data_IF_549179108308
#
_entry.id   IF_549179108308
#
_cell.length_a   1.000
_cell.length_b   1.000
_cell.length_c   1.000
_cell.angle_alpha   90.00
_cell.angle_beta   90.00
_cell.angle_gamma   90.00
#
_symmetry.space_group_name_H-M   'P 1'
#
loop_
_entity.id
_entity.type
_entity.pdbx_description
1 polymer ?
#
# COMPACT_ATOMS: atom_id res chain seq x y z
N UNK A 1 -6.29 0.07 40.69
CA UNK A 1 -6.78 -0.33 41.23
C UNK A 1 -7.00 -2.08 41.10
N UNK A 2 -7.66 -2.90 42.12
CA UNK A 2 -7.49 -4.18 42.90
C UNK A 2 -8.63 -4.88 42.22
N UNK A 3 -8.20 -5.56 42.14
CA UNK A 3 -9.51 -6.32 41.62
C UNK A 3 -8.94 -7.98 41.77
N UNK A 4 -9.75 -9.41 41.91
CA UNK A 4 -9.53 -10.33 42.08
C UNK A 4 -9.13 -11.65 40.75
N UNK A 5 -9.14 -10.48 39.80
CA UNK A 5 -8.65 -11.12 38.76
C UNK A 5 -7.76 -10.69 37.75
N UNK A 6 -6.42 -11.36 37.37
CA UNK A 6 -5.43 -10.74 36.39
C UNK A 6 -5.98 -9.67 35.25
N UNK A 7 -6.34 -8.46 35.42
CA UNK A 7 -6.50 -6.93 34.59
C UNK A 7 -5.11 -6.53 34.22
N UNK A 8 -3.71 -7.04 34.34
CA UNK A 8 -3.10 -6.37 34.13
C UNK A 8 -2.37 -5.77 32.62
N UNK A 9 -3.17 -6.96 31.93
CA UNK A 9 -3.17 -7.26 30.20
C UNK A 9 -4.50 -6.54 29.64
N UNK A 10 -5.26 -5.78 30.59
CA UNK A 10 -6.20 -5.35 30.42
C UNK A 10 -6.40 -3.77 29.61
N UNK A 11 -6.05 -3.36 28.63
CA UNK A 11 -5.61 -1.72 28.60
C UNK A 11 -6.63 -1.09 27.99
N UNK A 12 -8.04 -1.75 27.35
CA UNK A 12 -8.58 -0.72 26.72
C UNK A 12 -10.52 -1.28 27.20
N UNK A 13 -10.54 -2.12 28.58
CA UNK A 13 -11.83 -1.98 28.91
C UNK A 13 -12.88 -0.74 29.15
N UNK A 14 -13.87 -1.09 29.21
CA UNK A 14 -15.37 -0.37 28.72
C UNK A 14 -15.57 0.67 30.43
N UNK A 15 -14.09 1.46 30.80
CA UNK A 15 -14.16 2.51 31.61
C UNK A 15 -13.34 3.84 31.13
N UNK A 16 -12.96 3.69 29.69
CA UNK A 16 -12.65 4.86 29.30
C UNK A 16 -13.34 6.17 29.60
N UNK A 17 -12.96 7.31 29.82
CA UNK A 17 -13.26 8.57 30.32
C UNK A 17 -12.71 9.59 29.66
N UNK A 18 -13.60 10.79 29.34
CA UNK A 18 -13.24 12.21 28.71
C UNK A 18 -13.48 12.83 29.64
N UNK A 19 -12.71 14.00 30.65
CA UNK A 19 -13.12 15.62 30.94
C UNK A 19 -12.43 16.48 29.96
N UNK A 20 -13.07 17.24 29.60
CA UNK A 20 -12.96 18.45 29.06
C UNK A 20 -12.96 19.51 29.53
N UNK A 21 -12.11 20.36 29.46
CA UNK A 21 -12.27 21.89 30.41
C UNK A 21 -13.48 22.94 29.68
N UNK A 22 -13.88 24.15 30.21
CA UNK A 22 -15.09 24.57 29.97
C UNK A 22 -14.41 26.01 28.99
N UNK A 23 -13.22 26.11 28.76
CA UNK A 23 -12.40 27.49 28.29
C UNK A 23 -12.43 26.99 26.66
N UNK A 24 -12.62 27.59 26.04
CA UNK A 24 -11.89 27.62 24.69
C UNK A 24 -11.09 28.22 24.02
N UNK A 25 -10.12 27.51 23.12
CA UNK A 25 -9.00 28.41 22.98
C UNK A 25 -8.97 29.14 22.21
N UNK A 26 -8.02 30.24 22.00
CA UNK A 26 -8.32 31.54 21.41
C UNK A 26 -7.71 31.27 19.71
N UNK A 27 -7.97 31.38 18.90
CA UNK A 27 -7.25 30.60 17.94
C UNK A 27 -7.52 29.75 17.69
N UNK A 28 -8.79 28.84 17.79
CA UNK A 28 -9.21 27.37 18.02
C UNK A 28 -8.59 26.40 16.64
N UNK A 29 -8.43 26.54 15.47
CA UNK A 29 -7.59 26.19 14.13
C UNK A 29 -6.16 25.83 14.53
N UNK A 30 -5.54 26.88 14.84
CA UNK A 30 -4.10 26.79 14.92
C UNK A 30 -3.47 25.95 16.28
N UNK A 31 -4.61 26.33 17.58
CA UNK A 31 -4.52 25.41 18.87
C UNK A 31 -5.01 24.21 18.76
N UNK A 32 -5.96 23.76 17.90
CA UNK A 32 -6.38 21.95 17.55
C UNK A 32 -5.55 21.86 17.03
N UNK A 33 -5.00 22.03 16.03
CA UNK A 33 -3.95 21.11 14.98
C UNK A 33 -2.65 20.94 15.88
N UNK A 34 -2.06 21.70 16.77
CA UNK A 34 -1.11 21.78 17.27
C UNK A 34 -0.96 20.43 18.82
N UNK A 35 -2.34 21.22 19.42
CA UNK A 35 -2.80 19.86 20.32
C UNK A 35 -2.76 18.62 19.74
N UNK A 36 -3.90 18.28 18.78
CA UNK A 36 -3.74 17.13 18.13
C UNK A 36 -2.62 16.55 17.96
N UNK A 37 -1.22 17.68 17.22
CA UNK A 37 -0.15 16.59 16.47
C UNK A 37 0.71 16.64 18.13
N UNK A 38 0.85 17.26 18.70
CA UNK A 38 1.09 16.95 20.27
C UNK A 38 0.94 15.81 20.85
N UNK A 39 -0.69 15.01 21.00
CA UNK A 39 -0.93 14.49 21.22
C UNK A 39 -0.56 13.17 21.17
N UNK A 40 -0.73 13.06 19.40
CA UNK A 40 0.03 11.67 18.48
C UNK A 40 1.46 11.51 18.30
N UNK A 41 2.17 12.21 18.96
CA UNK A 41 3.69 12.39 19.28
C UNK A 41 3.53 11.74 20.47
N UNK A 42 2.99 12.20 21.38
CA UNK A 42 3.38 11.90 23.10
C UNK A 42 2.47 10.29 22.81
N UNK A 43 1.35 10.16 22.10
CA UNK A 43 1.05 8.41 21.78
C UNK A 43 2.01 7.60 21.06
N UNK A 44 3.08 8.74 19.92
CA UNK A 44 3.98 7.53 19.51
C UNK A 44 5.38 7.39 20.42
N UNK A 45 5.66 8.09 21.21
CA UNK A 45 6.73 7.84 22.07
C UNK A 45 7.11 7.68 23.52
N UNK A 46 5.81 7.76 24.38
CA UNK A 46 5.05 7.34 25.22
C UNK A 46 5.84 5.84 25.62
N UNK A 47 5.32 5.03 24.48
CA UNK A 47 5.58 3.68 24.98
C UNK A 47 7.46 3.18 24.63
N UNK A 48 7.70 4.04 24.22
CA UNK A 48 9.36 3.65 23.90
C UNK A 48 9.94 4.53 24.63
N UNK A 49 9.54 5.33 25.87
CA UNK A 49 10.44 6.39 27.06
C UNK A 49 10.01 5.00 28.11
N UNK A 50 11.47 5.30 28.74
CA UNK A 50 11.51 4.13 30.13
C UNK A 50 10.82 4.91 31.09
N UNK A 51 9.65 3.69 31.66
CA UNK A 51 9.20 3.95 32.80
C UNK A 51 7.35 4.75 32.09
N UNK A 52 7.13 4.54 30.54
CA UNK A 52 6.18 4.73 30.20
C UNK A 52 5.46 6.28 30.56
N UNK A 53 6.42 7.32 30.64
CA UNK A 53 6.06 8.64 31.13
C UNK A 53 6.75 9.48 29.84
N UNK A 54 5.71 10.90 30.09
CA UNK A 54 6.15 11.62 28.74
C UNK A 54 5.54 12.93 29.44
N UNK A 55 6.04 14.00 29.77
CA UNK A 55 6.02 15.43 29.46
C UNK A 55 6.72 15.90 28.47
N UNK A 56 5.47 17.07 27.52
CA UNK A 56 6.33 18.10 27.14
C UNK A 56 5.29 19.42 26.58
N UNK A 57 5.95 20.48 26.05
CA UNK A 57 5.52 21.33 25.84
C UNK A 57 5.76 21.86 24.53
N UNK A 58 4.45 22.56 23.76
CA UNK A 58 4.82 22.92 22.13
C UNK A 58 4.03 24.56 22.30
N UNK A 59 5.07 25.44 21.97
CA UNK A 59 4.42 27.03 21.78
C UNK A 59 3.10 27.17 20.74
N UNK A 60 2.06 27.71 20.75
CA UNK A 60 1.48 27.94 19.68
C UNK A 60 0.72 29.49 20.12
N UNK A 61 0.72 30.12 19.02
CA UNK A 61 0.17 31.45 19.00
C UNK A 61 0.32 32.61 20.23
N UNK A 62 1.78 32.48 20.86
CA UNK A 62 2.02 33.65 21.78
C UNK A 62 1.97 32.89 23.18
N UNK A 63 1.28 31.65 23.46
CA UNK A 63 1.20 30.75 24.45
C UNK A 63 2.06 29.56 24.17
N UNK A 64 1.36 28.62 25.15
CA UNK A 64 1.89 27.13 24.73
C UNK A 64 0.94 26.27 25.42
N UNK A 65 0.67 24.89 24.77
CA UNK A 65 0.13 23.33 25.08
C UNK A 65 1.22 22.74 26.07
N UNK A 66 0.95 22.57 27.12
CA UNK A 66 1.34 21.60 27.97
C UNK A 66 0.49 19.85 27.86
N UNK A 67 1.74 19.11 27.77
CA UNK A 67 0.77 17.74 27.63
C UNK A 67 1.58 16.67 28.56
N UNK A 68 0.76 15.55 29.04
CA UNK A 68 1.56 14.62 29.44
C UNK A 68 0.87 13.35 28.69
N UNK A 69 1.46 12.48 28.86
CA UNK A 69 1.21 10.85 28.32
C UNK A 69 1.63 9.96 29.45
N UNK A 70 0.63 9.14 30.48
CA UNK A 70 1.24 7.86 30.71
C UNK A 70 0.73 6.41 30.59
N UNK A 71 1.25 5.44 30.78
CA UNK A 71 0.87 4.24 30.79
C UNK A 71 1.36 3.50 32.52
N UNK A 72 0.47 2.34 32.49
CA UNK A 72 1.03 1.58 33.97
C UNK A 72 2.57 0.95 33.47
N UNK A 73 3.21 0.93 34.33
CA UNK A 73 4.38 0.18 34.36
C UNK A 73 4.38 -1.60 33.98
N UNK A 74 3.17 -2.12 34.12
CA UNK A 74 3.12 -3.41 34.17
C UNK A 74 2.51 -3.62 32.52
N UNK A 75 2.17 -2.58 31.63
CA UNK A 75 1.69 -2.91 30.21
C UNK A 75 3.30 -3.23 29.48
N UNK A 76 2.78 -3.98 28.41
CA UNK A 76 3.54 -3.66 26.86
C UNK A 76 3.44 -2.57 26.28
N UNK A 77 4.55 -2.31 25.61
CA UNK A 77 4.76 -1.18 24.01
C UNK A 77 3.65 -1.34 23.67
N UNK A 78 3.14 -2.14 23.22
CA UNK A 78 2.12 -2.21 22.09
C UNK A 78 1.16 -2.10 23.06
N UNK A 79 0.55 -2.86 24.46
CA UNK A 79 -0.31 -2.66 24.96
C UNK A 79 -0.46 -0.88 25.51
N UNK A 80 0.58 -0.34 25.83
CA UNK A 80 0.80 1.14 26.03
C UNK A 80 0.19 2.17 24.75
N UNK A 81 0.62 1.81 23.77
CA UNK A 81 0.47 2.29 22.19
C UNK A 81 -1.26 2.21 21.75
N UNK A 82 -1.80 0.93 22.14
CA UNK A 82 -3.12 0.47 21.97
C UNK A 82 -4.05 1.63 23.10
N UNK A 83 -3.77 1.58 24.04
CA UNK A 83 -4.13 2.78 25.19
C UNK A 83 -4.41 3.88 24.94
N UNK A 84 -3.29 4.45 24.69
CA UNK A 84 -2.79 5.62 24.52
C UNK A 84 -3.82 5.97 23.09
N UNK A 85 -4.04 5.27 21.81
CA UNK A 85 -5.18 5.31 20.59
C UNK A 85 -6.15 5.79 21.28
N UNK A 86 -6.66 4.93 22.26
CA UNK A 86 -8.08 5.05 23.06
C UNK A 86 -8.10 6.63 23.21
N UNK A 87 -7.18 6.68 24.35
CA UNK A 87 -6.83 7.81 24.89
C UNK A 87 -7.16 9.21 24.06
N UNK A 88 -6.25 9.02 22.62
CA UNK A 88 -5.99 10.24 21.93
C UNK A 88 -7.53 10.40 21.14
N UNK A 89 -8.50 9.16 20.40
CA UNK A 89 -9.58 9.50 19.60
C UNK A 89 -10.24 9.96 20.64
N UNK A 90 -10.90 9.67 21.66
CA UNK A 90 -11.83 10.26 23.33
C UNK A 90 -11.29 11.46 22.85
N UNK A 91 -10.07 11.26 23.17
CA UNK A 91 -9.73 13.43 23.46
C UNK A 91 -9.88 14.48 22.72
N UNK A 92 -9.94 14.11 21.26
CA UNK A 92 -10.49 14.70 19.77
C UNK A 92 -11.85 15.30 20.46
N UNK A 93 -13.03 14.74 21.01
CA UNK A 93 -14.12 15.47 21.37
C UNK A 93 -13.82 16.28 22.12
N UNK A 94 -12.62 16.58 23.22
CA UNK A 94 -13.05 18.25 23.93
C UNK A 94 -12.11 19.27 23.11
N UNK A 95 -11.90 19.40 21.73
CA UNK A 95 -11.45 20.64 21.19
C UNK A 95 -13.10 21.22 20.40
N UNK A 96 -12.93 22.16 20.70
CA UNK A 96 -11.39 23.18 20.57
C UNK A 96 -11.35 23.66 22.39
N UNK A 97 -11.64 23.35 23.43
CA UNK A 97 -11.68 23.76 24.87
C UNK A 97 -9.82 23.49 25.20
N UNK A 98 -9.42 24.60 26.12
CA UNK A 98 -8.19 25.06 26.03
C UNK A 98 -7.59 23.52 27.20
N UNK A 99 -8.77 23.10 27.73
CA UNK A 99 -8.16 21.36 28.81
C UNK A 99 -8.94 20.72 27.89
N UNK A 100 -8.12 19.47 28.50
CA UNK A 100 -8.73 17.50 27.98
C UNK A 100 -8.24 16.77 28.74
N UNK A 101 -8.36 16.14 29.52
CA UNK A 101 -8.39 14.82 30.25
C UNK A 101 -8.80 13.18 29.88
N UNK A 102 -7.76 12.11 29.12
CA UNK A 102 -8.50 10.79 28.78
C UNK A 102 -7.69 9.73 29.90
N UNK A 103 -8.82 9.16 30.23
CA UNK A 103 -8.17 7.92 31.11
C UNK A 103 -8.90 6.88 30.53
N UNK A 104 -7.78 5.98 30.91
CA UNK A 104 -8.35 4.23 30.32
C UNK A 104 -7.65 3.37 31.51
N UNK A 105 -7.97 2.10 32.02
CA UNK A 105 -7.20 1.05 32.57
C UNK A 105 -5.48 0.90 32.63
N UNK A 106 -5.44 1.73 31.39
CA UNK A 106 -4.11 1.46 31.10
C UNK A 106 -2.88 2.40 31.10
N UNK A 107 -3.74 3.72 30.79
CA UNK A 107 -3.35 5.14 30.72
C UNK A 107 -3.95 6.42 30.68
N UNK A 108 -3.02 7.21 30.87
CA UNK A 108 -3.33 8.46 30.72
C UNK A 108 -2.97 9.73 30.32
N UNK A 109 -3.68 11.00 29.51
CA UNK A 109 -3.26 11.53 28.43
C UNK A 109 -4.44 13.29 28.77
N UNK A 110 -3.11 14.20 28.93
CA UNK A 110 -3.91 15.35 29.17
C UNK A 110 -2.85 16.48 28.46
N UNK A 111 -3.69 17.58 28.25
CA UNK A 111 -3.34 18.69 27.57
C UNK A 111 -4.12 19.79 27.94
N UNK A 112 -3.48 20.31 28.36
CA UNK A 112 -3.74 22.49 29.04
C UNK A 112 -2.72 23.66 28.66
N UNK A 113 -3.37 24.20 28.08
CA UNK A 113 -2.66 25.90 27.61
C UNK A 113 -2.41 26.26 28.98
N UNK A 114 -2.42 26.00 30.58
CA UNK A 114 -2.02 26.51 31.80
C UNK A 114 -0.30 25.11 32.06
N UNK A 115 0.10 25.80 32.40
CA UNK A 115 1.06 24.78 33.05
C UNK A 115 0.68 23.63 34.23
N UNK A 116 1.04 22.54 34.52
CA UNK A 116 0.87 22.13 35.59
C UNK A 116 2.17 21.02 35.55
N UNK A 117 3.46 20.88 35.44
CA UNK A 117 4.23 20.48 35.30
C UNK A 117 5.59 21.42 35.18
N UNK A 118 6.88 21.34 36.09
CA UNK A 118 7.81 22.38 36.12
C UNK A 118 8.44 22.12 34.53
N UNK A 119 9.54 22.95 33.87
CA UNK A 119 10.07 22.68 33.10
C UNK A 119 11.48 21.91 32.99
N UNK A 120 11.96 21.90 33.97
CA UNK A 120 12.95 20.24 34.43
C UNK A 120 12.04 18.99 34.18
N UNK A 121 10.83 18.78 33.78
CA UNK A 121 9.87 17.52 33.87
C UNK A 121 10.04 17.12 32.30
N UNK A 122 10.26 18.09 31.24
CA UNK A 122 10.11 18.08 30.16
C UNK A 122 11.29 17.02 29.38
N UNK A 123 10.47 16.30 28.73
CA UNK A 123 10.97 14.74 28.08
C UNK A 123 11.53 15.67 26.55
N UNK A 124 12.43 15.29 25.98
CA UNK A 124 12.80 15.43 24.54
C UNK A 124 12.31 13.79 24.04
N UNK A 125 11.11 14.32 23.27
CA UNK A 125 10.43 13.27 22.37
C UNK A 125 10.84 12.82 21.07
N UNK A 126 12.00 13.80 20.77
CA UNK A 126 12.22 13.81 19.38
C UNK A 126 12.84 12.63 18.58
N UNK A 127 13.78 11.74 19.76
CA UNK A 127 14.49 10.83 19.44
C UNK A 127 13.54 9.30 19.10
N UNK A 128 12.57 9.39 20.12
CA UNK A 128 11.41 8.27 19.72
C UNK A 128 10.43 8.31 18.32
N UNK A 129 10.14 9.40 17.85
CA UNK A 129 9.29 9.79 16.63
C UNK A 129 9.89 9.42 15.35
N UNK A 130 11.57 9.36 15.14
CA UNK A 130 12.46 9.19 14.26
C UNK A 130 12.04 7.61 13.68
N UNK A 131 11.72 6.88 14.63
CA UNK A 131 11.87 5.28 14.60
C UNK A 131 10.37 4.68 13.90
N UNK A 132 9.28 6.03 14.01
CA UNK A 132 8.24 5.55 13.42
C UNK A 132 7.80 5.44 12.12
N UNK A 133 8.99 6.23 11.28
CA UNK A 133 8.98 6.09 9.97
C UNK A 133 9.24 4.83 9.27
N UNK A 134 8.51 3.37 9.30
CA UNK A 134 8.80 2.74 8.27
C UNK A 134 7.93 2.79 7.51
N UNK A 135 8.75 3.42 6.15
CA UNK A 135 8.60 4.30 4.62
C UNK A 135 8.49 2.60 4.21
N UNK A 136 8.08 1.88 4.68
CA UNK A 136 7.32 0.57 3.58
C UNK A 136 6.33 0.78 2.21
N UNK A 137 5.96 2.37 2.41
CA UNK A 137 5.72 2.54 0.94
C UNK A 137 6.10 2.33 -0.41
N UNK A 138 7.71 3.28 0.08
CA UNK A 138 8.82 2.56 -1.35
C UNK A 138 8.99 1.54 -1.70
N UNK A 139 8.97 0.44 -0.87
CA UNK A 139 9.48 -1.01 -0.89
C UNK A 139 8.24 -1.01 -1.93
N UNK A 140 6.53 -0.99 -1.46
CA UNK A 140 5.72 -2.02 -2.99
C UNK A 140 5.61 -1.10 -4.30
N UNK A 141 5.91 0.36 -3.94
CA UNK A 141 6.32 0.68 -5.51
C UNK A 141 7.43 0.36 -6.31
N UNK A 142 8.18 0.16 -5.95
CA UNK A 142 9.38 -0.22 -6.32
C UNK A 142 9.13 -1.64 -6.66
N UNK A 143 8.43 -1.85 -6.31
CA UNK A 143 8.26 -3.70 -6.33
C UNK A 143 7.58 -3.93 -7.45
N UNK A 144 6.27 -3.17 -7.68
CA UNK A 144 5.10 -3.67 -9.04
C UNK A 144 5.89 -2.68 -10.13
N UNK A 145 6.43 -1.37 -9.93
CA UNK A 145 7.07 -0.94 -11.22
C UNK A 145 8.13 -1.74 -11.86
N UNK A 146 9.26 -2.32 -10.84
CA UNK A 146 10.93 -3.19 -11.49
C UNK A 146 10.03 -4.36 -11.67
N UNK A 147 8.65 -4.87 -11.27
CA UNK A 147 7.95 -6.50 -11.98
C UNK A 147 7.52 -6.49 -13.38
N UNK A 148 6.36 -5.26 -13.28
CA UNK A 148 6.38 -5.16 -15.14
C UNK A 148 6.76 -4.87 -15.90
N UNK A 149 8.19 -4.22 -15.63
CA UNK A 149 9.10 -3.75 -16.46
C UNK A 149 10.05 -5.05 -16.94
N UNK A 150 10.12 -5.70 -15.85
CA UNK A 150 11.04 -7.09 -15.94
C UNK A 150 10.28 -8.36 -16.79
N UNK A 151 8.62 -8.32 -16.65
CA UNK A 151 7.70 -9.03 -17.21
C UNK A 151 7.76 -8.30 -18.60
N UNK A 152 7.87 -7.35 -18.76
CA UNK A 152 7.78 -6.71 -20.51
C UNK A 152 9.37 -7.29 -21.35
N UNK A 153 10.33 -7.00 -20.57
CA UNK A 153 11.34 -7.62 -20.78
C UNK A 153 11.43 -8.97 -21.57
N UNK A 154 10.93 -9.77 -20.53
CA UNK A 154 11.01 -11.28 -20.58
C UNK A 154 9.82 -11.82 -21.97
N UNK A 155 8.60 -10.92 -22.28
CA UNK A 155 7.86 -11.04 -22.89
C UNK A 155 8.60 -10.69 -24.50
N UNK A 156 9.76 -9.95 -24.42
CA UNK A 156 9.79 -9.35 -25.75
C UNK A 156 10.83 -10.24 -26.15
N UNK A 157 11.85 -10.72 -25.16
CA UNK A 157 12.66 -11.54 -25.37
C UNK A 157 12.09 -12.95 -26.35
N UNK A 158 11.04 -13.65 -25.25
CA UNK A 158 10.65 -14.42 -25.78
C UNK A 158 9.92 -14.58 -27.68
N UNK A 159 9.08 -13.74 -27.63
CA UNK A 159 8.77 -12.70 -28.96
C UNK A 159 10.23 -13.08 -29.89
N UNK A 160 11.46 -12.46 -29.42
CA UNK A 160 12.15 -12.78 -30.19
C UNK A 160 12.85 -13.65 -30.50
N UNK A 161 13.00 -14.66 -29.15
CA UNK A 161 13.71 -16.22 -29.36
C UNK A 161 12.45 -17.17 -30.59
N UNK A 162 11.25 -16.39 -30.57
CA UNK A 162 10.30 -17.67 -31.13
C UNK A 162 10.36 -16.53 -32.74
N UNK A 163 10.58 -15.85 -33.31
CA UNK A 163 10.78 -14.80 -34.35
C UNK A 163 12.48 -15.41 -34.91
N UNK A 164 13.11 -15.20 -34.23
CA UNK A 164 14.62 -16.23 -34.62
C UNK A 164 14.51 -17.66 -34.97
N UNK A 165 13.88 -18.12 -34.22
CA UNK A 165 13.50 -19.93 -34.31
C UNK A 165 12.43 -20.18 -35.77
N UNK A 166 12.44 -19.28 -36.94
CA UNK A 166 11.91 -19.12 -38.01
C UNK A 166 13.23 -20.05 -38.72
N UNK A 167 12.88 -21.48 -39.02
CA UNK A 167 13.77 -22.27 -39.58
C UNK A 167 14.68 -21.83 -41.08
N UNK A 168 16.13 -21.83 -40.61
CA UNK A 168 17.05 -20.96 -42.10
C UNK A 168 16.01 -21.98 -42.88
N UNK A 169 15.97 -21.23 -44.22
CA UNK A 169 16.00 -21.69 -45.56
C UNK A 169 17.28 -23.09 -46.02
N UNK A 170 17.75 -24.37 -45.51
CA UNK A 170 18.59 -24.99 -46.36
C UNK A 170 18.36 -24.85 -47.75
N UNK A 171 19.67 -23.89 -48.52
CA UNK A 171 20.00 -24.28 -49.76
C UNK A 171 20.19 -25.95 -49.65
N UNK A 172 18.95 -27.01 -50.58
CA UNK A 172 19.06 -27.96 -50.98
C UNK A 172 20.48 -28.46 -51.77
N UNK A 173 20.77 -29.19 -51.63
CA UNK A 173 22.44 -29.99 -51.88
C UNK A 173 21.35 -30.81 -52.57
N UNK A 174 21.52 -31.42 -53.74
CA UNK A 174 21.03 -32.47 -54.56
C UNK A 174 21.21 -33.63 -53.71
N UNK A 175 20.79 -34.75 -53.70
CA UNK A 175 20.95 -36.29 -53.86
C UNK A 175 20.22 -36.87 -52.80
N UNK A 176 19.80 -38.18 -53.78
CA UNK A 176 19.07 -39.25 -53.55
C UNK A 176 17.63 -39.23 -53.27
N UNK A 177 16.59 -40.04 -54.45
CA UNK A 177 15.34 -40.38 -54.74
C UNK A 177 14.70 -41.34 -53.67
N UNK A 178 13.37 -40.55 -53.19
CA UNK A 178 12.44 -41.64 -52.62
C UNK A 178 10.92 -40.90 -53.50
N UNK A 179 10.65 -41.03 -54.49
CA UNK A 179 9.55 -41.06 -54.85
C UNK A 179 8.44 -41.98 -53.87
N UNK A 180 7.23 -41.21 -53.17
CA UNK A 180 6.23 -41.75 -53.01
C UNK A 180 5.67 -40.97 -52.38
N UNK A 181 4.54 -40.32 -51.95
CA UNK A 181 3.09 -39.86 -51.79
C UNK A 181 3.52 -38.18 -51.90
N UNK A 182 3.13 -37.62 -53.30
CA UNK A 182 2.76 -36.79 -53.59
C UNK A 182 0.71 -36.64 -53.18
N UNK A 183 0.53 -36.10 -51.76
CA UNK A 183 -0.98 -35.53 -51.81
C UNK A 183 -1.79 -34.94 -52.78
N UNK A 184 -2.40 -35.08 -52.55
CA UNK A 184 -3.70 -33.67 -53.33
C UNK A 184 -3.30 -32.25 -53.83
N UNK A 185 -2.66 -32.03 -54.59
CA UNK A 185 -1.83 -30.66 -54.97
C UNK A 185 -2.79 -29.69 -55.35
N UNK A 186 -3.38 -28.81 -54.09
CA UNK A 186 -4.27 -27.81 -53.85
C UNK A 186 -3.80 -26.28 -54.33
N UNK A 187 -4.58 -26.38 -55.17
CA UNK A 187 -4.57 -24.80 -56.27
C UNK A 187 -5.53 -23.88 -55.45
N UNK A 188 -5.22 -22.49 -55.91
CA UNK A 188 -5.98 -21.85 -55.31
C UNK A 188 -6.83 -20.94 -56.60
N UNK A 189 -8.23 -20.72 -55.72
CA UNK A 189 -9.09 -20.53 -57.22
C UNK A 189 -8.88 -19.57 -57.98
N UNK A 190 -8.24 -18.23 -57.84
CA UNK A 190 -7.78 -17.44 -57.96
C UNK A 190 -6.38 -17.56 -59.97
N UNK A 191 -5.51 -19.12 -59.23
CA UNK A 191 -5.08 -19.49 -59.82
C UNK A 191 -5.76 -20.06 -60.88
N UNK A 192 -6.33 -20.62 -60.61
CA UNK A 192 -7.20 -21.46 -61.58
C UNK A 192 -8.36 -20.61 -62.38
N UNK A 193 -8.63 -19.69 -62.21
CA UNK A 193 -9.30 -18.59 -62.68
C UNK A 193 -8.67 -18.17 -63.76
N UNK A 194 -7.02 -17.31 -62.96
CA UNK A 194 -6.60 -16.74 -64.16
C UNK A 194 -5.98 -17.78 -65.40
N UNK A 195 -5.44 -18.98 -65.00
CA UNK A 195 -5.18 -20.27 -65.73
C UNK A 195 -5.96 -20.45 -66.97
N UNK A 196 -7.48 -20.65 -66.60
CA UNK A 196 -8.64 -20.82 -67.42
C UNK A 196 -9.36 -19.31 -68.43
N UNK A 197 -8.85 -18.81 -68.16
CA UNK A 197 -9.11 -17.37 -68.52
C UNK A 197 -10.65 -17.36 -68.09
N UNK A 198 -11.35 -17.02 -66.45
CA UNK A 198 -12.41 -17.16 -65.93
C UNK A 198 -13.32 -18.60 -66.50
N UNK A 199 -12.85 -19.35 -66.63
CA UNK A 199 -13.23 -20.87 -67.38
C UNK A 199 -14.20 -20.61 -68.79
N UNK A 200 -13.24 -19.99 -69.26
CA UNK A 200 -13.34 -19.82 -70.87
C UNK A 200 -14.39 -21.13 -71.86
N UNK A 201 -14.80 -21.06 -72.83
CA UNK A 201 -14.81 -22.19 -73.40
C UNK A 201 -14.16 -22.56 -74.41
N UNK A 202 -13.20 -21.51 -74.34
CA UNK A 202 -11.97 -21.70 -75.29
C UNK A 202 -10.85 -22.43 -75.05
N UNK A 203 -10.94 -22.71 -73.28
CA UNK A 203 -10.10 -22.97 -72.56
C UNK A 203 -10.38 -24.75 -72.33
N UNK A 204 -11.57 -25.10 -72.52
CA UNK A 204 -12.27 -26.15 -72.04
C UNK A 204 -11.72 -27.27 -73.28
N UNK A 205 -11.75 -28.73 -72.48
CA UNK A 205 -10.67 -29.61 -72.97
C UNK A 205 -11.83 -30.43 -73.27
N UNK A 206 -12.71 -31.04 -72.13
CA UNK A 206 -14.22 -31.16 -72.52
C UNK A 206 -15.11 -31.37 -71.31
N UNK A 207 -16.18 -32.41 -71.09
CA UNK A 207 -17.27 -32.27 -70.02
C UNK A 207 -17.28 -33.44 -70.04
N UNK A 208 -17.65 -34.20 -68.61
CA UNK A 208 -18.47 -35.70 -68.41
C UNK A 208 -18.75 -35.94 -66.59
N UNK A 209 -19.17 -36.61 -66.63
CA UNK A 209 -19.73 -37.24 -65.30
C UNK A 209 -19.23 -36.31 -64.22
N UNK A 210 -17.69 -36.03 -64.08
CA UNK A 210 -16.73 -35.56 -63.34
C UNK A 210 -16.65 -33.87 -63.02
N UNK A 211 -17.21 -33.30 -64.08
CA UNK A 211 -17.29 -31.65 -64.76
C UNK A 211 -16.54 -31.57 -65.44
N UNK A 212 -16.37 -30.29 -65.75
CA UNK A 212 -15.52 -29.62 -66.95
C UNK A 212 -13.74 -29.64 -66.69
N UNK A 213 -13.36 -29.71 -67.72
CA UNK A 213 -11.95 -29.52 -67.69
C UNK A 213 -11.47 -28.48 -68.66
N UNK A 214 -10.62 -27.92 -67.98
CA UNK A 214 -10.15 -26.70 -68.66
C UNK A 214 -8.05 -26.93 -68.48
N UNK A 215 -7.69 -26.24 -69.85
CA UNK A 215 -6.40 -26.00 -70.06
C UNK A 215 -6.05 -24.90 -69.28
#
# INVERSE_FOLDING_TARGET
>A
RYESNGFFDQTTLPGNSVLCGTKTANGATTFNAAAQQLLLDLQTATPKIPGFFAATKTPVAGNAIYAIAQCAETVTESGCLDCLTVGFTNIQGCFPNTDGEAFDAGCFMRYSEKSFFADNQTIDITPFLKQASSSKKGAIIGGVVGGVVLVLILLVLFVWLRLKKKPKRRRRGDILGATELRGPVTYRYNDLKSATKNFSDENKLGEGGFGDVYK
#
